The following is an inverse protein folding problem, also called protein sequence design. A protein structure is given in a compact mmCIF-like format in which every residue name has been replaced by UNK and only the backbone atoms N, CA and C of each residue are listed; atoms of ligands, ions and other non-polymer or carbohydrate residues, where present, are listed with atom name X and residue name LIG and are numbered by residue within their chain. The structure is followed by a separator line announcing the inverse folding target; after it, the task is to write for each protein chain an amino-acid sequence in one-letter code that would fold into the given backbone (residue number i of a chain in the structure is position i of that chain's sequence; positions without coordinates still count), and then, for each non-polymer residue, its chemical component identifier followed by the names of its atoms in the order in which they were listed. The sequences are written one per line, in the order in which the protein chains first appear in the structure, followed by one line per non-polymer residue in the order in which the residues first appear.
data_IF_542670894710
#
_entry.id   IF_542670894710
#
_cell.length_a   1.000
_cell.length_b   1.000
_cell.length_c   1.000
_cell.angle_alpha   90.00
_cell.angle_beta   90.00
_cell.angle_gamma   90.00
#
_symmetry.space_group_name_H-M   'P 1'
#
loop_
_entity.id
_entity.type
_entity.pdbx_description
1 polymer ?
#
# COMPACT_ATOMS: atom_id res chain seq x y z
N UNK A 1 22.53 -59.40 30.08
CA UNK A 1 22.82 -58.47 28.90
C UNK A 1 21.34 -59.13 27.87
N UNK A 2 20.69 -59.62 28.13
CA UNK A 2 18.91 -59.33 27.35
C UNK A 2 18.31 -58.63 27.09
N UNK A 3 18.28 -57.38 28.74
CA UNK A 3 17.82 -56.33 29.19
C UNK A 3 17.87 -55.13 28.23
N UNK A 4 19.11 -55.02 27.52
CA UNK A 4 19.58 -53.84 26.91
C UNK A 4 19.59 -53.77 25.72
N UNK A 5 19.32 -55.31 24.78
CA UNK A 5 18.73 -55.39 23.26
C UNK A 5 17.36 -54.60 23.18
N UNK A 6 16.83 -54.84 24.25
CA UNK A 6 15.42 -54.43 24.22
C UNK A 6 14.92 -53.23 24.08
N UNK A 7 15.71 -52.53 24.90
CA UNK A 7 15.89 -50.74 24.84
C UNK A 7 16.69 -50.33 23.81
N UNK A 8 17.57 -51.23 23.18
CA UNK A 8 17.67 -50.07 22.15
C UNK A 8 17.61 -50.44 20.78
N UNK A 9 16.10 -51.66 20.61
CA UNK A 9 15.69 -51.81 19.93
C UNK A 9 14.11 -51.02 19.98
N UNK A 10 13.72 -50.42 20.95
CA UNK A 10 12.82 -49.40 20.99
C UNK A 10 12.98 -48.56 20.83
N UNK A 11 14.22 -47.94 21.01
CA UNK A 11 14.97 -46.35 21.07
C UNK A 11 15.35 -46.39 19.29
N UNK A 12 15.67 -47.39 18.70
CA UNK A 12 15.70 -47.90 16.71
C UNK A 12 14.03 -47.31 16.54
N UNK A 13 12.93 -48.06 17.03
CA UNK A 13 11.88 -48.09 16.45
C UNK A 13 10.79 -46.89 17.14
N UNK A 14 10.97 -45.88 17.94
CA UNK A 14 10.92 -44.93 18.25
C UNK A 14 11.35 -43.33 17.71
N UNK A 15 12.70 -43.84 16.85
CA UNK A 15 12.86 -42.86 16.10
C UNK A 15 11.98 -42.78 14.66
N UNK A 16 10.16 -42.57 15.19
CA UNK A 16 9.44 -42.33 14.43
C UNK A 16 10.04 -41.11 13.16
N UNK A 17 10.46 -41.60 12.42
CA UNK A 17 10.81 -40.06 11.19
C UNK A 17 9.40 -39.12 11.14
N UNK A 18 9.46 -38.42 12.34
CA UNK A 18 8.87 -37.01 11.85
C UNK A 18 8.86 -36.58 10.04
N UNK A 19 7.81 -37.43 9.36
CA UNK A 19 7.81 -37.03 8.15
C UNK A 19 7.57 -35.95 8.18
N UNK A 20 8.72 -35.12 7.70
CA UNK A 20 8.56 -33.79 7.55
C UNK A 20 7.45 -33.03 7.03
N UNK A 21 6.38 -32.64 7.82
CA UNK A 21 4.95 -32.47 7.31
C UNK A 21 5.47 -31.48 6.24
N UNK A 22 5.07 -31.71 4.81
CA UNK A 22 5.65 -30.97 3.65
C UNK A 22 4.53 -29.62 3.56
N UNK A 23 3.27 -29.98 4.11
CA UNK A 23 2.39 -29.35 4.23
C UNK A 23 1.97 -28.75 5.51
N UNK A 24 1.05 -27.84 5.11
CA UNK A 24 0.37 -26.79 6.78
C UNK A 24 -0.58 -27.00 6.03
N UNK A 25 -1.90 -26.41 7.09
CA UNK A 25 -3.54 -26.11 6.85
C UNK A 25 -3.50 -25.02 8.05
N UNK A 26 -3.43 -23.85 7.64
CA UNK A 26 -4.33 -23.00 8.65
C UNK A 26 -5.17 -22.64 8.84
N UNK A 27 -5.66 -22.06 10.10
CA UNK A 27 -6.85 -21.86 10.69
C UNK A 27 -8.02 -21.20 9.59
N UNK A 28 -7.86 -20.42 8.85
CA UNK A 28 -8.55 -20.65 7.65
C UNK A 28 -8.65 -21.72 6.46
N UNK A 29 -8.18 -22.30 6.56
CA UNK A 29 -8.66 -23.73 5.40
C UNK A 29 -7.56 -23.91 4.44
N UNK A 30 -6.52 -22.73 4.52
CA UNK A 30 -5.49 -22.79 3.10
C UNK A 30 -4.43 -23.60 4.15
N UNK A 31 -3.91 -24.35 2.59
CA UNK A 31 -2.86 -25.31 2.76
C UNK A 31 -1.12 -24.52 2.22
N UNK A 32 -0.31 -24.73 3.08
CA UNK A 32 1.09 -24.19 2.76
C UNK A 32 2.10 -25.45 2.43
N UNK A 33 2.81 -25.74 1.36
CA UNK A 33 4.10 -26.78 1.28
C UNK A 33 5.62 -25.94 1.55
N UNK A 34 6.04 -26.95 1.93
CA UNK A 34 7.42 -26.28 1.76
C UNK A 34 8.30 -26.27 0.22
N UNK A 35 8.53 -24.92 -0.18
CA UNK A 35 8.66 -24.66 -1.12
C UNK A 35 7.88 -23.71 -2.00
N UNK A 36 6.65 -23.35 -1.61
CA UNK A 36 5.44 -22.39 -1.60
C UNK A 36 6.17 -21.09 -1.70
N UNK A 37 5.79 -19.95 -2.68
CA UNK A 37 6.58 -18.69 -3.17
C UNK A 37 5.20 -18.07 -2.28
N UNK A 38 5.62 -17.01 -1.36
CA UNK A 38 4.59 -16.22 -0.35
C UNK A 38 4.98 -14.73 -0.56
N UNK A 39 4.15 -14.21 -1.00
CA UNK A 39 4.26 -12.41 -1.00
C UNK A 39 3.92 -11.73 0.37
N UNK A 40 4.94 -11.32 0.64
CA UNK A 40 4.93 -10.12 1.86
C UNK A 40 3.78 -9.21 1.70
N UNK A 41 2.73 -8.80 2.65
CA UNK A 41 2.12 -7.65 2.47
C UNK A 41 2.33 -6.52 2.90
N UNK A 42 1.56 -6.22 4.05
CA UNK A 42 1.97 -4.27 4.58
C UNK A 42 1.72 -5.12 6.13
N UNK A 43 2.23 -4.59 7.34
CA UNK A 43 2.52 -4.10 8.48
C UNK A 43 0.13 -3.96 8.39
N UNK A 44 -0.24 -5.20 9.47
CA UNK A 44 -1.32 -5.04 9.55
C UNK A 44 -2.22 -3.27 10.18
N UNK A 45 -1.39 -2.65 10.96
CA UNK A 45 -1.79 -1.42 11.55
C UNK A 45 -0.82 -0.53 10.92
N UNK A 46 -1.32 0.32 9.44
CA UNK A 46 -0.26 0.94 8.65
C UNK A 46 0.48 2.10 9.29
N UNK A 47 1.34 2.26 9.03
CA UNK A 47 2.67 2.78 9.93
C UNK A 47 3.50 2.30 11.11
N UNK A 48 2.95 1.31 11.25
CA UNK A 48 3.80 0.16 12.55
C UNK A 48 4.42 -0.81 11.69
N UNK A 49 4.93 -1.81 13.00
CA UNK A 49 5.75 -2.64 12.09
C UNK A 49 5.02 -4.06 11.82
N UNK A 50 5.29 -4.85 11.55
CA UNK A 50 4.90 -6.29 11.51
C UNK A 50 5.06 -6.92 12.78
N UNK A 51 4.32 -7.11 13.15
CA UNK A 51 3.38 -7.77 14.39
C UNK A 51 3.69 -9.49 14.50
N UNK A 52 3.47 -10.07 13.02
CA UNK A 52 3.24 -11.46 12.54
C UNK A 52 4.88 -12.04 12.21
N UNK A 53 5.54 -11.17 11.83
CA UNK A 53 7.13 -11.41 11.21
C UNK A 53 7.64 -10.79 11.77
N UNK A 54 9.24 -11.53 11.32
CA UNK A 54 10.60 -10.72 11.90
C UNK A 54 11.68 -11.15 11.55
N UNK A 55 12.54 -10.67 11.44
CA UNK A 55 13.95 -10.98 11.50
C UNK A 55 14.72 -12.41 12.30
N UNK A 56 15.24 -13.17 11.58
CA UNK A 56 15.83 -14.16 12.69
C UNK A 56 17.31 -13.24 13.31
N UNK A 57 18.00 -12.58 12.55
CA UNK A 57 19.17 -12.11 13.14
C UNK A 57 18.84 -10.55 12.70
N UNK A 58 19.06 -9.92 13.72
CA UNK A 58 18.63 -7.91 13.58
C UNK A 58 17.40 -7.54 13.38
N UNK A 59 17.43 -6.41 12.98
CA UNK A 59 15.97 -5.43 12.94
C UNK A 59 16.06 -4.66 11.51
N UNK A 60 16.01 -5.53 10.71
CA UNK A 60 16.57 -5.19 9.27
C UNK A 60 15.01 -4.36 8.99
N UNK A 61 15.06 -3.37 8.08
CA UNK A 61 13.56 -3.55 7.62
C UNK A 61 12.99 -4.58 7.20
N UNK A 62 11.62 -5.09 6.82
CA UNK A 62 10.97 -6.14 6.22
C UNK A 62 10.31 -5.24 4.89
N UNK A 63 10.53 -5.92 3.31
CA UNK A 63 10.82 -5.40 2.33
C UNK A 63 8.95 -5.76 2.19
N UNK A 64 8.11 -4.86 2.08
CA UNK A 64 6.92 -5.24 1.31
C UNK A 64 6.72 -5.57 0.00
N UNK A 65 5.51 -6.42 -0.46
CA UNK A 65 5.62 -7.17 -1.38
C UNK A 65 7.04 -7.90 -2.41
N UNK A 66 7.84 -8.19 -1.24
CA UNK A 66 8.75 -9.05 -1.76
C UNK A 66 8.25 -10.41 -1.83
N UNK A 67 9.14 -11.27 -2.77
CA UNK A 67 8.30 -12.68 -2.90
C UNK A 67 9.16 -13.54 -2.21
N UNK A 68 9.17 -14.34 -0.84
CA UNK A 68 9.80 -15.00 0.24
C UNK A 68 9.47 -16.78 -0.47
N UNK A 69 10.49 -17.65 0.06
CA UNK A 69 10.09 -18.97 -0.36
C UNK A 69 9.83 -19.20 1.45
N UNK A 70 8.78 -20.91 1.41
CA UNK A 70 8.47 -21.24 2.55
C UNK A 70 9.67 -22.01 2.64
N UNK A 71 10.92 -21.93 3.93
CA UNK A 71 11.81 -23.22 3.65
C UNK A 71 11.55 -24.41 4.62
N UNK A 72 11.19 -24.01 5.75
CA UNK A 72 10.82 -24.79 7.61
C UNK A 72 10.05 -24.45 8.09
N UNK A 73 9.59 -24.97 9.01
CA UNK A 73 8.56 -24.93 10.44
C UNK A 73 8.71 -25.32 11.36
N UNK A 74 9.20 -24.88 12.45
CA UNK A 74 9.30 -25.36 14.14
C UNK A 74 8.08 -25.20 14.53
N UNK A 75 7.94 -26.66 14.86
CA UNK A 75 6.54 -26.40 16.32
C UNK A 75 7.18 -26.20 17.53
N UNK A 76 6.80 -25.06 17.98
CA UNK A 76 7.23 -25.15 19.63
C UNK A 76 6.06 -25.22 20.13
N UNK A 77 5.91 -25.42 21.98
CA UNK A 77 4.74 -25.89 22.46
C UNK A 77 5.07 -24.38 23.09
N UNK A 78 3.50 -24.18 23.40
CA UNK A 78 3.06 -22.47 23.65
C UNK A 78 2.89 -22.91 24.72
N UNK A 79 3.43 -21.86 25.66
CA UNK A 79 3.76 -21.97 27.57
C UNK A 79 2.82 -20.82 27.62
N UNK A 80 2.10 -21.11 28.86
CA UNK A 80 0.83 -19.84 29.53
C UNK A 80 2.29 -18.93 30.82
N UNK A 81 1.87 -18.24 30.88
CA UNK A 81 2.37 -17.19 32.46
C UNK A 81 2.56 -18.06 32.77
N UNK A 82 2.16 -19.11 33.54
CA UNK A 82 2.79 -20.06 34.88
C UNK A 82 4.08 -21.02 33.92
N UNK A 83 3.88 -21.38 32.67
CA UNK A 83 5.00 -22.13 32.55
C UNK A 83 4.51 -24.04 31.54
N UNK A 84 3.14 -24.15 31.71
CA UNK A 84 2.22 -25.15 31.42
C UNK A 84 1.69 -24.91 29.87
N UNK A 85 2.42 -26.41 29.38
CA UNK A 85 2.43 -26.13 28.20
C UNK A 85 0.45 -26.18 27.76
N UNK A 86 0.17 -24.89 27.03
CA UNK A 86 -1.04 -24.97 25.98
C UNK A 86 -0.92 -26.51 25.31
N UNK A 87 -2.18 -26.64 25.14
CA UNK A 87 -2.51 -27.91 23.76
C UNK A 87 -2.35 -27.43 22.43
N UNK A 88 -2.54 -26.06 22.01
CA UNK A 88 -2.09 -25.82 20.81
C UNK A 88 -0.92 -25.33 20.68
N UNK A 89 0.17 -26.01 20.17
CA UNK A 89 1.62 -25.40 19.94
C UNK A 89 1.38 -24.35 18.78
N UNK A 90 2.51 -23.23 19.00
CA UNK A 90 2.51 -22.25 18.10
C UNK A 90 3.80 -22.61 17.22
N UNK A 91 3.35 -22.78 15.78
CA UNK A 91 4.23 -23.11 14.46
C UNK A 91 4.85 -21.83 13.81
N UNK A 92 6.03 -21.71 14.34
CA UNK A 92 6.84 -20.74 13.02
C UNK A 92 7.38 -21.12 11.63
N UNK A 93 7.20 -20.58 11.09
CA UNK A 93 7.67 -20.58 9.81
C UNK A 93 9.21 -19.66 9.07
N UNK A 94 9.34 -19.85 8.07
CA UNK A 94 10.88 -19.44 8.03
C UNK A 94 10.55 -19.14 6.56
N UNK A 95 10.77 -18.24 6.22
CA UNK A 95 10.87 -17.36 4.38
C UNK A 95 11.64 -16.83 3.81
N UNK A 96 12.71 -17.65 3.28
CA UNK A 96 14.05 -16.69 2.33
C UNK A 96 13.47 -16.06 1.53
N UNK A 97 13.93 -14.58 1.63
CA UNK A 97 13.73 -13.53 0.69
C UNK A 97 14.81 -13.98 -0.36
N UNK A 98 15.44 -13.64 -1.58
CA UNK A 98 16.34 -13.87 -2.44
C UNK A 98 17.35 -12.88 -2.34
N UNK A 99 16.72 -11.19 -1.58
CA UNK A 99 17.63 -10.10 -1.50
C UNK A 99 18.54 -10.28 -0.20
N UNK A 100 17.93 -11.61 0.51
CA UNK A 100 18.66 -11.75 2.08
C UNK A 100 19.03 -13.09 2.44
N UNK A 101 19.61 -13.53 1.51
CA UNK A 101 20.36 -15.11 1.69
C UNK A 101 20.57 -15.58 2.63
N UNK A 102 21.24 -14.87 3.55
CA UNK A 102 21.91 -15.43 4.92
C UNK A 102 21.06 -15.53 5.96
N UNK A 103 19.37 -14.59 5.59
CA UNK A 103 19.08 -14.46 6.89
C UNK A 103 17.12 -14.72 6.56
N UNK A 104 16.29 -15.42 7.18
CA UNK A 104 15.49 -15.41 7.37
C UNK A 104 14.21 -14.91 8.35
N UNK A 105 12.86 -14.68 7.41
CA UNK A 105 11.80 -13.75 8.02
C UNK A 105 10.95 -15.15 9.01
N UNK A 106 10.79 -15.35 10.50
CA UNK A 106 10.17 -15.96 11.43
C UNK A 106 8.58 -15.37 10.64
N UNK A 107 7.63 -16.38 10.93
CA UNK A 107 6.69 -15.97 10.26
C UNK A 107 5.54 -16.49 11.18
N UNK A 108 4.77 -16.44 12.09
CA UNK A 108 3.47 -16.53 12.32
C UNK A 108 2.25 -16.98 11.42
N UNK A 109 2.35 -17.66 10.21
CA UNK A 109 1.83 -17.68 8.82
C UNK A 109 0.24 -17.96 8.59
N UNK A 110 -0.59 -18.57 9.61
CA UNK A 110 -1.59 -18.71 9.94
C UNK A 110 -2.47 -16.97 10.31
N UNK A 111 -2.29 -16.47 11.21
CA UNK A 111 -2.13 -15.10 11.90
C UNK A 111 -1.82 -14.12 10.67
N UNK A 112 -0.93 -14.11 10.33
CA UNK A 112 -0.07 -13.40 9.27
C UNK A 112 -0.92 -13.07 8.00
N UNK A 113 -1.29 -14.72 7.42
CA UNK A 113 -2.54 -14.46 6.45
C UNK A 113 -3.93 -13.86 6.81
N UNK A 114 -4.29 -14.33 8.03
CA UNK A 114 -5.68 -13.65 8.43
C UNK A 114 -5.47 -11.99 8.17
N UNK A 115 -4.34 -11.58 9.01
CA UNK A 115 -3.77 -10.50 9.06
C UNK A 115 -3.32 -9.43 7.54
N UNK A 116 -3.07 -10.37 6.96
CA UNK A 116 -2.59 -9.65 5.39
C UNK A 116 -1.14 -9.14 5.79
N UNK A 117 -0.83 -9.66 6.47
CA UNK A 117 1.37 -9.90 6.16
C UNK A 117 1.33 -10.39 5.63
N UNK A 118 1.12 -11.78 5.27
CA UNK A 118 1.31 -12.59 4.07
C UNK A 118 0.24 -12.75 3.01
N UNK A 119 0.33 -12.38 1.88
CA UNK A 119 -0.38 -12.57 0.68
C UNK A 119 -0.23 -14.13 -0.34
N UNK A 120 -0.92 -14.45 -0.25
CA UNK A 120 -1.46 -15.78 -0.15
C UNK A 120 -1.13 -15.96 -1.79
N UNK A 121 -2.21 -14.96 -2.34
CA UNK A 121 -2.47 -15.26 -4.05
C UNK A 121 -2.65 -13.48 -4.22
N UNK A 122 -2.34 -12.82 -5.26
CA UNK A 122 -3.07 -11.18 -5.51
C UNK A 122 -4.10 -11.61 -6.24
N UNK A 123 -5.51 -11.40 -6.04
CA UNK A 123 -6.37 -11.67 -6.45
C UNK A 123 -6.65 -10.62 -7.89
N UNK A 124 -5.92 -11.52 -8.72
CA UNK A 124 -5.98 -10.41 -10.06
C UNK A 124 -7.19 -9.58 -9.64
N UNK A 125 -6.88 -8.19 -10.26
CA UNK A 125 -7.98 -7.51 -10.18
C UNK A 125 -7.59 -6.31 -11.38
N UNK A 126 -8.69 -6.24 -12.35
CA UNK A 126 -8.80 -5.55 -13.84
C UNK A 126 -8.76 -4.06 -13.00
N UNK A 127 -7.89 -2.76 -12.85
CA UNK A 127 -8.42 -1.84 -12.73
C UNK A 127 -9.63 -1.05 -13.80
N UNK A 128 -9.98 -0.15 -13.00
CA UNK A 128 -11.30 0.59 -13.74
C UNK A 128 -10.12 1.13 -14.82
N UNK A 129 -9.40 1.55 -14.76
CA UNK A 129 -8.66 2.40 -16.27
C UNK A 129 -7.11 1.46 -15.92
N UNK A 130 -6.82 0.45 -16.67
CA UNK A 130 -5.71 -0.43 -16.58
C UNK A 130 -4.27 0.49 -17.05
N UNK A 131 -4.83 1.32 -18.03
CA UNK A 131 -3.72 2.37 -18.62
C UNK A 131 -3.38 3.72 -17.66
N UNK A 132 -4.03 3.79 -16.05
CA UNK A 132 -3.64 5.21 -15.77
C UNK A 132 -2.67 5.11 -15.00
N UNK A 133 -1.78 6.00 -15.13
CA UNK A 133 -0.70 6.48 -14.37
C UNK A 133 -0.56 7.30 -13.08
N UNK A 134 -0.11 6.77 -12.20
CA UNK A 134 -0.35 7.46 -11.09
C UNK A 134 0.48 9.26 -10.97
N UNK A 135 -0.35 10.47 -10.92
CA UNK A 135 0.26 11.33 -10.45
C UNK A 135 0.89 11.37 -9.27
N UNK A 136 2.53 11.44 -9.44
CA UNK A 136 3.37 11.76 -8.44
C UNK A 136 3.70 13.23 -8.15
N UNK A 137 3.95 13.62 -6.89
CA UNK A 137 4.36 14.99 -6.73
C UNK A 137 5.67 15.81 -7.80
N UNK A 138 6.19 15.37 -8.49
CA UNK A 138 6.83 15.51 -9.37
C UNK A 138 6.46 16.11 -10.64
N UNK A 139 4.96 15.60 -10.87
CA UNK A 139 4.22 15.88 -11.60
C UNK A 139 3.46 17.18 -12.27
N UNK A 140 3.28 17.39 -10.42
CA UNK A 140 2.03 18.53 -10.51
C UNK A 140 2.59 19.79 -11.06
N UNK A 141 3.92 20.07 -10.94
CA UNK A 141 4.58 21.16 -11.65
C UNK A 141 3.84 21.77 -13.14
N UNK A 142 5.06 20.10 -13.57
CA UNK A 142 4.34 20.12 -15.01
C UNK A 142 2.92 20.15 -15.58
N UNK A 143 2.26 19.37 -14.87
CA UNK A 143 0.83 19.25 -15.05
C UNK A 143 0.05 20.74 -14.82
N UNK A 144 0.61 21.41 -13.77
CA UNK A 144 0.24 22.89 -13.98
C UNK A 144 0.55 23.75 -14.97
N UNK A 145 1.70 23.61 -15.50
CA UNK A 145 1.82 24.64 -16.63
C UNK A 145 1.42 24.50 -17.73
N UNK A 146 1.24 22.85 -18.08
CA UNK A 146 0.96 22.49 -19.26
C UNK A 146 -0.64 22.63 -19.34
N UNK A 147 -1.55 22.55 -18.31
CA UNK A 147 -2.91 22.82 -18.42
C UNK A 147 -2.86 24.32 -17.94
N UNK A 148 -1.99 25.42 -18.41
CA UNK A 148 -2.13 26.82 -17.80
C UNK A 148 -2.87 27.54 -17.19
N UNK A 149 -2.37 26.37 -15.56
CA UNK A 149 -2.60 27.56 -14.31
C UNK A 149 -1.20 28.47 -13.66
N UNK A 150 -0.51 27.75 -14.26
CA UNK A 150 0.77 28.75 -13.69
C UNK A 150 1.86 28.48 -14.77
N UNK A 151 2.82 29.38 -15.06
CA UNK A 151 3.75 29.64 -15.58
C UNK A 151 5.10 28.80 -15.33
N UNK A 152 6.25 29.42 -16.03
CA UNK A 152 7.45 29.08 -15.75
C UNK A 152 8.58 30.16 -14.58
N UNK A 153 7.65 30.54 -14.07
CA UNK A 153 8.06 31.46 -12.27
C UNK A 153 9.22 30.67 -11.27
N UNK A 154 10.11 31.62 -10.79
CA UNK A 154 10.80 31.11 -10.05
C UNK A 154 10.28 30.09 -9.01
N UNK A 155 9.12 30.35 -8.34
CA UNK A 155 8.16 29.66 -7.27
C UNK A 155 7.81 28.52 -8.28
N UNK A 156 7.49 27.94 -9.55
CA UNK A 156 6.98 26.50 -9.98
C UNK A 156 8.35 25.91 -10.14
N UNK A 157 9.73 26.49 -10.51
CA UNK A 157 10.94 26.26 -10.46
C UNK A 157 11.39 25.47 -9.62
N UNK A 158 11.23 26.37 -8.40
CA UNK A 158 11.60 26.17 -6.60
C UNK A 158 10.86 24.49 -6.60
N UNK A 159 9.57 24.80 -6.89
CA UNK A 159 8.46 23.65 -6.31
C UNK A 159 8.84 22.80 -7.06
N UNK A 160 9.07 22.95 -8.49
CA UNK A 160 9.41 21.44 -8.91
C UNK A 160 10.91 20.79 -8.26
N UNK A 161 11.67 21.83 -8.28
CA UNK A 161 13.20 21.24 -7.52
C UNK A 161 13.13 20.24 -6.42
N UNK A 162 11.72 20.99 -5.48
CA UNK A 162 11.53 20.42 -4.37
C UNK A 162 11.34 18.93 -4.64
N UNK A 163 9.58 19.01 -5.58
CA UNK A 163 9.10 17.63 -5.86
C UNK A 163 10.08 16.20 -6.23
N UNK A 164 11.42 16.71 -6.67
CA UNK A 164 12.29 15.92 -6.90
C UNK A 164 12.70 14.88 -6.22
N UNK A 165 12.75 15.18 -5.12
CA UNK A 165 13.16 14.63 -3.85
C UNK A 165 14.61 14.47 -3.53
N UNK A 166 15.58 15.51 -4.44
CA UNK A 166 17.16 15.69 -3.82
C UNK A 166 17.68 16.15 -2.98
N UNK A 167 17.63 15.42 -2.13
CA UNK A 167 18.11 16.50 -0.92
C UNK A 167 18.90 17.19 -0.93
N UNK A 168 20.03 17.20 -1.49
CA UNK A 168 21.24 17.57 -1.68
C UNK A 168 21.31 19.11 -2.77
N UNK A 169 20.62 19.16 -3.82
CA UNK A 169 19.81 20.07 -4.48
C UNK A 169 18.89 21.22 -3.71
N UNK A 170 17.96 20.73 -3.03
CA UNK A 170 17.64 21.32 -1.79
C UNK A 170 17.68 22.06 -0.76
N UNK A 171 19.11 21.87 -0.07
CA UNK A 171 19.92 22.13 0.68
C UNK A 171 20.42 23.34 0.22
N UNK A 172 21.08 22.90 -1.10
CA UNK A 172 21.67 24.14 -2.12
C UNK A 172 21.30 25.71 -2.29
N UNK A 173 19.90 25.12 -3.12
CA UNK A 173 18.92 26.00 -3.38
C UNK A 173 18.52 26.77 -1.92
N UNK A 174 18.20 26.31 -1.10
CA UNK A 174 17.48 26.84 0.17
C UNK A 174 18.61 27.72 1.07
N UNK A 175 20.13 27.24 1.09
CA UNK A 175 20.60 27.80 1.58
C UNK A 175 21.08 28.97 1.09
N UNK A 176 21.50 29.17 -0.35
CA UNK A 176 22.23 29.87 -1.28
C UNK A 176 21.45 30.68 -2.40
N UNK A 177 21.34 31.89 -2.49
CA UNK A 177 20.82 32.72 -4.09
C UNK A 177 21.60 32.61 -4.79
N UNK A 178 22.77 32.23 -4.53
CA UNK A 178 23.64 32.45 -5.83
C UNK A 178 23.45 30.88 -5.84
N UNK A 179 23.33 29.95 -4.91
CA UNK A 179 23.77 28.59 -5.81
C UNK A 179 21.95 28.32 -6.56
N UNK A 180 20.91 28.82 -6.19
CA UNK A 180 19.61 28.49 -7.04
C UNK A 180 20.15 29.14 -7.90
N UNK A 181 20.90 30.71 -8.21
CA UNK A 181 20.62 30.71 -10.05
C UNK A 181 22.09 30.33 -10.44
N UNK A 182 22.71 29.35 -10.47
CA UNK A 182 23.66 28.72 -10.94
C UNK A 182 22.85 27.35 -11.35
N UNK A 183 22.00 26.82 -10.35
CA UNK A 183 21.22 25.87 -10.94
C UNK A 183 19.92 25.96 -11.76
N UNK A 184 19.36 27.36 -11.78
CA UNK A 184 17.96 27.74 -12.12
C UNK A 184 17.64 27.08 -13.72
N UNK A 185 19.09 27.69 -14.28
CA UNK A 185 18.75 27.13 -15.77
C UNK A 185 18.78 25.83 -16.54
N UNK A 186 20.15 25.01 -15.34
CA UNK A 186 19.58 23.61 -15.47
C UNK A 186 17.79 22.99 -14.98
N UNK A 187 17.30 23.56 -13.94
CA UNK A 187 16.01 23.14 -13.40
C UNK A 187 15.52 23.66 -14.35
N UNK A 188 15.05 24.79 -15.48
CA UNK A 188 14.22 25.22 -16.07
C UNK A 188 14.29 24.61 -17.34
N UNK A 189 15.13 23.88 -17.86
CA UNK A 189 14.91 22.46 -19.10
C UNK A 189 14.43 21.47 -18.89
N UNK A 190 15.21 21.12 -17.43
CA UNK A 190 14.08 19.48 -16.82
C UNK A 190 12.78 19.76 -16.65
N UNK A 191 12.38 21.28 -16.42
CA UNK A 191 10.71 21.64 -15.95
C UNK A 191 10.47 21.77 -17.56
N UNK A 192 10.69 22.28 -18.32
CA UNK A 192 10.41 22.20 -19.79
C UNK A 192 10.30 20.78 -20.20
N UNK A 193 11.06 19.66 -20.12
CA UNK A 193 11.03 18.82 -20.73
C UNK A 193 10.19 17.90 -19.99
N UNK A 194 10.01 17.53 -18.79
CA UNK A 194 8.64 17.36 -18.21
C UNK A 194 7.50 17.94 -18.64
N UNK A 195 7.17 19.25 -18.48
CA UNK A 195 6.37 19.84 -19.46
C UNK A 195 5.99 19.02 -20.51
N UNK A 196 6.97 19.09 -21.81
CA UNK A 196 6.47 18.12 -22.99
C UNK A 196 5.81 17.06 -23.18
N UNK A 197 6.60 16.40 -22.12
CA UNK A 197 6.00 15.11 -22.00
C UNK A 197 4.88 14.44 -20.98
N UNK A 198 4.34 15.94 -20.58
CA UNK A 198 3.35 15.53 -19.81
C UNK A 198 1.71 15.74 -20.94
N UNK A 199 1.06 14.40 -20.72
CA UNK A 199 0.06 14.65 -21.42
C UNK A 199 -1.32 14.67 -21.02
N UNK A 200 -1.91 15.83 -20.83
CA UNK A 200 -3.09 16.00 -20.69
C UNK A 200 -4.49 15.19 -20.85
N UNK A 201 -4.13 14.29 -21.75
CA UNK A 201 -5.39 13.65 -22.75
C UNK A 201 -5.45 11.97 -21.12
N UNK A 202 -4.18 11.75 -21.01
CA UNK A 202 -4.11 10.50 -20.11
C UNK A 202 -4.75 10.61 -18.63
N UNK A 203 -5.42 9.56 -18.58
CA UNK A 203 -5.96 9.31 -17.49
C UNK A 203 -5.14 9.01 -16.13
N UNK A 204 -4.91 10.06 -15.33
CA UNK A 204 -4.28 9.97 -13.81
C UNK A 204 -5.02 8.46 -13.23
N UNK A 205 -4.26 8.61 -11.88
CA UNK A 205 -5.18 8.23 -10.67
C UNK A 205 -4.20 8.66 -9.49
N UNK A 206 -4.55 9.35 -7.96
CA UNK A 206 -4.14 9.79 -6.96
C UNK A 206 -4.40 8.33 -6.02
N UNK A 207 -3.63 8.37 -5.22
CA UNK A 207 -3.60 7.50 -4.20
C UNK A 207 -4.18 8.11 -2.87
N UNK A 208 -5.35 8.02 -1.89
CA UNK A 208 -6.11 8.42 -0.74
C UNK A 208 -6.61 7.51 -0.29
N UNK A 209 -6.61 7.93 1.35
CA UNK A 209 -7.63 7.46 2.04
C UNK A 209 -9.19 7.65 2.03
N UNK A 210 -9.72 6.81 2.32
CA UNK A 210 -11.17 7.27 2.58
C UNK A 210 -12.06 6.74 4.07
N UNK A 211 -13.00 6.82 4.19
CA UNK A 211 -13.53 6.30 5.31
C UNK A 211 -14.98 5.79 4.54
N UNK A 212 -15.16 4.22 5.03
CA UNK A 212 -16.71 3.55 4.89
C UNK A 212 -17.78 3.70 6.05
N UNK A 213 -19.04 3.39 6.16
CA UNK A 213 -19.60 3.04 6.54
C UNK A 213 -19.53 1.19 6.55
N UNK A 214 -20.86 1.43 7.25
CA UNK A 214 -21.52 -0.13 7.55
C UNK A 214 -22.04 -0.23 5.93
N UNK A 215 -21.43 -1.73 5.65
CA UNK A 215 -21.81 -2.30 4.53
C UNK A 215 -23.62 -2.66 4.10
N UNK A 216 -23.80 -1.41 3.16
CA UNK A 216 -25.17 -1.38 2.54
C UNK A 216 -25.84 -2.48 1.86
N UNK A 217 -26.23 -3.62 2.30
CA UNK A 217 -27.07 -4.54 1.68
C UNK A 217 -27.96 -4.75 0.97
N UNK A 218 -28.92 -3.31 0.90
CA UNK A 218 -29.66 -3.38 -0.32
C UNK A 218 -29.46 -2.89 -1.56
N UNK A 219 -28.07 -2.14 -1.65
CA UNK A 219 -27.08 -1.38 -2.70
C UNK A 219 -26.13 -2.20 -2.90
N UNK A 220 -25.75 -3.30 -2.22
CA UNK A 220 -24.51 -4.34 -2.13
C UNK A 220 -23.22 -3.20 -2.28
N UNK A 221 -22.59 -2.91 -1.30
CA UNK A 221 -21.50 -2.06 -1.19
C UNK A 221 -21.20 -1.11 0.02
N UNK A 222 -20.11 -0.09 0.03
CA UNK A 222 -19.80 0.66 0.80
C UNK A 222 -19.95 1.95 0.27
N UNK A 223 -21.00 3.07 1.15
CA UNK A 223 -20.91 4.12 0.93
C UNK A 223 -19.07 4.70 1.36
N UNK A 224 -18.51 5.31 0.34
CA UNK A 224 -16.79 6.00 0.51
C UNK A 224 -17.13 7.44 0.79
N UNK A 225 -16.81 8.08 1.88
CA UNK A 225 -16.41 9.08 2.50
C UNK A 225 -14.69 9.28 2.03
N UNK A 226 -14.49 10.60 1.97
CA UNK A 226 -12.92 10.98 1.94
C UNK A 226 -12.96 11.45 3.30
N UNK A 227 -11.41 11.02 4.07
CA UNK A 227 -11.55 11.39 5.39
C UNK A 227 -11.62 12.65 5.56
N UNK A 228 -11.33 13.78 4.86
CA UNK A 228 -11.71 15.21 5.24
C UNK A 228 -13.44 15.56 4.59
N UNK A 229 -14.09 14.70 4.22
CA UNK A 229 -15.40 15.26 3.34
C UNK A 229 -15.40 15.41 2.35
N UNK A 230 -14.20 15.57 1.51
CA UNK A 230 -14.09 16.00 0.26
C UNK A 230 -13.07 14.46 0.21
N UNK A 231 -13.32 14.55 -1.53
CA UNK A 231 -12.11 13.96 -2.54
C UNK A 231 -11.02 14.64 -2.16
N UNK A 232 -10.29 13.22 -2.86
CA UNK A 232 -8.71 14.32 -2.58
C UNK A 232 -8.09 15.50 -3.07
N UNK A 233 -8.70 16.12 -2.67
CA UNK A 233 -8.52 18.06 -3.07
C UNK A 233 -7.45 18.27 -3.03
N UNK A 234 -6.78 17.88 -1.93
CA UNK A 234 -5.68 18.43 -1.19
C UNK A 234 -4.37 17.80 -1.78
N UNK A 235 -3.32 18.08 -2.51
CA UNK A 235 -2.09 17.58 -3.01
C UNK A 235 -1.05 18.13 -2.25
N UNK A 236 -0.40 18.21 -1.19
CA UNK A 236 0.70 19.01 -0.76
C UNK A 236 1.76 18.78 -1.59
N UNK A 237 2.09 20.39 -2.22
CA UNK A 237 3.69 20.19 -2.74
C UNK A 237 4.47 20.67 -1.63
N UNK A 238 5.59 19.66 -1.39
CA UNK A 238 6.39 20.15 -0.37
C UNK A 238 7.06 21.74 -0.46
N UNK A 239 6.91 23.08 -0.53
CA UNK A 239 6.97 24.36 -0.55
C UNK A 239 5.77 24.94 -0.05
N UNK A 240 5.26 25.05 1.16
CA UNK A 240 4.46 26.04 1.57
C UNK A 240 3.02 26.56 0.44
N UNK A 241 2.94 25.44 -0.96
CA UNK A 241 2.36 25.69 -1.90
C UNK A 241 1.03 24.49 -1.88
N UNK A 242 -0.24 24.48 -2.09
CA UNK A 242 -1.08 23.39 -1.81
C UNK A 242 -1.67 23.25 -3.59
N UNK A 243 -1.68 22.20 -3.99
CA UNK A 243 -2.70 22.25 -4.92
C UNK A 243 -4.37 21.34 -4.76
N UNK A 244 -5.27 22.12 -4.98
CA UNK A 244 -6.71 21.41 -4.83
C UNK A 244 -6.69 21.44 -5.96
N UNK A 245 -7.64 20.09 -5.96
CA UNK A 245 -7.98 19.73 -7.17
C UNK A 245 -9.65 19.39 -6.98
N UNK A 246 -10.32 20.75 -7.94
CA UNK A 246 -11.71 20.79 -7.69
C UNK A 246 -12.14 19.96 -9.19
N UNK A 247 -13.33 19.03 -8.74
CA UNK A 247 -13.64 18.03 -9.95
C UNK A 247 -14.66 19.52 -10.66
N UNK A 248 -15.31 18.93 -11.64
CA UNK A 248 -15.76 20.24 -12.94
C UNK A 248 -17.03 19.89 -12.93
N UNK A 249 -17.60 18.96 -12.26
CA UNK A 249 -18.75 18.22 -12.66
C UNK A 249 -18.82 17.54 -11.19
N UNK A 250 -20.17 18.14 -10.62
CA UNK A 250 -20.82 17.36 -8.88
C UNK A 250 -20.71 16.15 -8.87
N UNK A 251 -19.74 15.43 -10.17
CA UNK A 251 -20.25 13.82 -9.87
C UNK A 251 -18.80 13.70 -9.39
N UNK A 252 -19.74 12.28 -8.23
CA UNK A 252 -18.79 11.79 -7.42
C UNK A 252 -18.62 10.61 -6.79
N UNK A 253 -18.33 9.52 -6.67
CA UNK A 253 -18.39 8.49 -6.46
C UNK A 253 -18.86 8.18 -4.86
N UNK A 254 -19.66 8.45 -4.51
CA UNK A 254 -20.09 8.05 -3.09
C UNK A 254 -20.46 6.71 -2.66
N UNK A 255 -20.51 5.85 -3.68
CA UNK A 255 -21.00 4.83 -3.49
C UNK A 255 -19.85 3.61 -3.99
N UNK A 256 -19.61 2.39 -3.37
CA UNK A 256 -18.87 1.66 -4.54
C UNK A 256 -19.40 0.16 -4.03
N UNK A 257 -19.61 0.01 -5.17
CA UNK A 257 -20.33 -1.59 -4.92
C UNK A 257 -18.99 -3.00 -4.50
N UNK A 258 -19.32 -3.51 -4.03
CA UNK A 258 -18.40 -4.76 -3.22
C UNK A 258 -19.31 -5.98 -3.02
N UNK A 259 -19.31 -7.18 -3.68
CA UNK A 259 -19.91 -8.57 -3.36
C UNK A 259 -19.50 -8.81 -1.94
N UNK A 260 -20.68 -9.15 -2.00
CA UNK A 260 -20.96 -9.75 0.01
C UNK A 260 -19.96 -10.64 0.76
N UNK A 261 -19.48 -11.33 -0.09
CA UNK A 261 -18.81 -12.75 0.49
C UNK A 261 -16.98 -11.34 0.30
N UNK A 262 -16.61 -10.56 -0.19
CA UNK A 262 -15.83 -9.79 -0.16
C UNK A 262 -16.13 -9.16 1.33
N UNK A 263 -17.11 -8.46 1.29
CA UNK A 263 -17.36 -7.66 2.63
C UNK A 263 -17.22 -8.09 3.57
N UNK A 264 -17.77 -9.12 4.19
CA UNK A 264 -17.75 -9.99 4.70
C UNK A 264 -16.26 -10.58 4.88
N UNK A 265 -15.54 -11.05 4.12
CA UNK A 265 -14.28 -11.19 4.19
C UNK A 265 -13.12 -9.94 4.90
N UNK A 266 -13.52 -8.56 4.48
CA UNK A 266 -13.24 -7.71 4.66
C UNK A 266 -13.88 -7.07 6.31
N UNK A 267 -14.68 -7.37 6.87
CA UNK A 267 -15.06 -7.09 7.98
C UNK A 267 -14.42 -7.82 9.20
N UNK A 268 -14.19 -8.86 8.72
CA UNK A 268 -13.54 -10.38 9.43
C UNK A 268 -11.96 -9.77 9.58
N UNK A 269 -11.50 -9.17 8.48
CA UNK A 269 -10.04 -8.85 8.51
C UNK A 269 -9.99 -7.33 9.68
N UNK A 270 -11.18 -6.53 8.96
CA UNK A 270 -10.76 -5.13 9.64
C UNK A 270 -10.96 -5.25 11.24
N UNK A 271 -11.44 -6.23 11.71
CA UNK A 271 -11.78 -6.69 12.99
C UNK A 271 -12.80 -5.86 13.43
N UNK A 272 -14.06 -6.45 14.38
CA UNK A 272 -14.89 -5.76 15.70
C UNK A 272 -14.38 -5.13 16.29
N UNK A 273 -13.62 -3.75 16.24
CA UNK A 273 -12.90 -2.92 17.06
C UNK A 273 -13.83 -1.69 17.64
N UNK A 274 -15.64 -2.24 17.47
CA UNK A 274 -16.63 -1.27 17.65
C UNK A 274 -16.21 -0.04 16.77
N UNK A 275 -15.78 0.46 15.77
CA UNK A 275 -15.73 1.19 15.30
C UNK A 275 -16.77 1.25 14.12
N UNK A 276 -17.94 2.39 13.98
CA UNK A 276 -18.72 2.52 12.89
C UNK A 276 -17.77 3.06 11.32
N UNK A 277 -16.44 3.29 11.18
CA UNK A 277 -15.99 3.74 10.23
C UNK A 277 -14.40 2.51 9.95
N UNK A 278 -13.97 2.39 8.55
CA UNK A 278 -13.34 1.46 8.13
C UNK A 278 -12.95 2.54 7.61
N UNK A 279 -11.40 2.56 7.49
CA UNK A 279 -10.40 3.13 7.14
C UNK A 279 -10.00 2.18 5.83
N UNK A 280 -10.00 2.79 4.41
CA UNK A 280 -9.61 2.27 3.40
C UNK A 280 -8.61 3.25 2.43
N UNK A 281 -8.60 2.24 1.13
CA UNK A 281 -7.19 3.61 0.38
C UNK A 281 -8.11 3.50 -1.07
N UNK A 282 -7.91 4.35 -1.76
CA UNK A 282 -8.11 4.19 -3.20
C UNK A 282 -7.80 4.51 -4.23
N UNK A 283 -7.81 4.62 -5.26
CA UNK A 283 -7.15 5.15 -6.53
C UNK A 283 -8.07 5.85 -7.52
N UNK A 284 -7.75 7.17 -7.20
CA UNK A 284 -9.06 8.30 -7.42
C UNK A 284 -8.43 8.60 -8.95
N UNK A 285 -9.38 8.23 -10.14
CA UNK A 285 -9.07 8.48 -11.13
C UNK A 285 -9.83 9.49 -12.06
N UNK A 286 -8.68 10.70 -12.64
CA UNK A 286 -8.82 11.75 -12.66
C UNK A 286 -8.37 12.36 -14.42
N UNK A 287 -8.85 13.31 -14.99
CA UNK A 287 -8.26 13.70 -16.05
C UNK A 287 -8.09 15.11 -15.89
N UNK A 288 -6.62 15.54 -15.90
CA UNK A 288 -6.99 17.71 -16.07
C UNK A 288 -7.34 18.02 -16.73
N UNK A 289 -7.87 19.43 -16.50
CA UNK A 289 -8.56 20.07 -17.73
C UNK A 289 -7.45 20.93 -17.34
N UNK A 290 -7.59 21.53 -19.15
CA UNK A 290 -6.95 23.48 -19.18
C UNK A 290 -7.75 23.91 -18.11
N UNK A 291 -6.98 25.18 -17.72
CA UNK A 291 -7.10 26.61 -16.71
C UNK A 291 -8.68 26.97 -18.14
N UNK A 292 -9.71 27.15 -16.90
CA UNK A 292 -10.95 28.00 -17.96
C UNK A 292 -10.30 29.62 -17.22
N UNK A 293 -10.09 30.55 -18.14
CA UNK A 293 -9.88 32.04 -16.95
C UNK A 293 -9.45 31.92 -16.19
N UNK A 294 -7.95 31.93 -16.05
CA UNK A 294 -6.95 32.17 -14.88
C UNK A 294 -6.79 33.32 -14.61
N UNK A 295 -7.41 33.54 -13.40
CA UNK A 295 -7.12 34.81 -12.55
C UNK A 295 -6.17 34.16 -11.60
N UNK A 296 -4.71 35.07 -11.92
CA UNK A 296 -3.90 34.78 -10.54
C UNK A 296 -4.30 36.23 -9.47
N UNK A 297 -4.35 35.27 -8.37
CA UNK A 297 -5.68 35.70 -7.76
C UNK A 297 -4.25 35.67 -6.45
N UNK A 298 -2.71 35.67 -6.19
CA UNK A 298 -2.04 35.62 -5.91
C UNK A 298 -2.05 35.16 -4.31
N UNK A 299 -3.21 34.16 -4.47
CA UNK A 299 -3.34 32.79 -3.74
C UNK A 299 -1.87 31.85 -3.82
N UNK A 300 -1.34 31.24 -2.84
CA UNK A 300 -0.59 29.74 -2.82
C UNK A 300 -1.17 28.40 -3.25
N UNK A 301 -3.11 28.82 -3.52
CA UNK A 301 -3.56 27.23 -3.91
C UNK A 301 -3.59 27.88 -5.25
N UNK A 302 -3.92 26.33 -5.94
CA UNK A 302 -3.33 26.57 -7.42
C UNK A 302 -5.28 25.05 -7.31
N UNK A 303 -6.33 26.13 -7.78
CA UNK A 303 -7.40 25.33 -7.81
C UNK A 303 -7.53 24.69 -9.35
N UNK A 304 -7.06 23.12 -9.28
CA UNK A 304 -7.17 22.55 -10.70
C UNK A 304 -8.09 21.97 -11.01
N UNK A 305 -9.22 22.42 -12.20
CA UNK A 305 -10.27 21.74 -12.61
C UNK A 305 -9.91 20.37 -13.10
N UNK A 306 -10.50 19.21 -12.67
CA UNK A 306 -10.29 17.57 -12.94
C UNK A 306 -11.74 17.44 -13.53
N UNK A 307 -11.72 16.13 -14.30
CA UNK A 307 -12.75 15.48 -14.59
C UNK A 307 -12.65 13.56 -14.26
N UNK A 308 -13.10 14.06 -12.52
CA UNK A 308 -13.57 12.82 -12.18
C UNK A 308 -14.20 11.12 -12.91
N UNK A 309 -13.44 10.77 -12.85
CA UNK A 309 -13.74 9.33 -13.43
C UNK A 309 -14.00 7.88 -12.88
N UNK A 310 -13.55 8.06 -11.81
CA UNK A 310 -14.19 6.82 -10.47
C UNK A 310 -13.48 6.88 -9.69
N UNK A 311 -13.48 5.49 -8.84
CA UNK A 311 -13.04 5.10 -7.22
C UNK A 311 -12.54 3.61 -7.76
N UNK A 312 -11.13 3.02 -7.47
CA UNK A 312 -11.25 1.98 -7.05
C UNK A 312 -10.83 1.69 -5.89
N UNK A 313 -11.69 1.28 -4.83
CA UNK A 313 -11.07 0.83 -3.28
C UNK A 313 -10.29 0.03 -2.91
N UNK A 314 -9.29 0.06 -1.94
CA UNK A 314 -8.37 -1.35 -1.68
C UNK A 314 -8.18 -1.21 -0.03
N UNK A 315 -7.92 -2.15 0.93
CA UNK A 315 -7.93 -2.34 1.92
C UNK A 315 -6.75 -1.52 2.66
N UNK A 316 -5.66 -1.38 1.56
CA UNK A 316 -4.09 -1.00 2.06
C UNK A 316 -3.77 0.11 1.34
N UNK A 317 -2.94 0.85 1.68
CA UNK A 317 -2.39 1.91 1.28
C UNK A 317 -1.82 2.13 -0.20
N UNK A 318 -1.57 0.88 -0.51
CA UNK A 318 -0.61 0.50 -1.79
C UNK A 318 -1.47 0.67 -3.10
N UNK A 319 -2.89 0.39 -2.77
CA UNK A 319 -4.02 0.03 -3.93
C UNK A 319 -3.40 -1.08 -5.05
N UNK A 320 -3.18 -2.22 -4.59
CA UNK A 320 -2.20 -3.18 -5.36
C UNK A 320 -2.81 -4.67 -5.10
N UNK A 321 -3.13 -4.58 -3.76
CA UNK A 321 -3.92 -6.02 -3.63
C UNK A 321 -5.26 -6.02 -2.43
N UNK A 322 -5.77 -6.60 -1.98
CA UNK A 322 -6.85 -6.64 -1.57
C UNK A 322 -8.23 -5.27 -1.86
N UNK A 323 -8.50 -5.63 -3.34
CA UNK A 323 -9.72 -4.68 -4.01
C UNK A 323 -10.95 -5.20 -3.22
N UNK A 324 -11.54 -4.10 -2.89
CA UNK A 324 -12.50 -4.30 -2.11
C UNK A 324 -13.71 -4.06 -3.32
N UNK A 325 -13.86 -3.18 -3.93
CA UNK A 325 -14.98 -3.09 -5.22
C UNK A 325 -14.43 -1.51 -6.12
N UNK A 326 -15.17 -1.38 -7.07
CA UNK A 326 -15.10 0.27 -8.28
C UNK A 326 -16.28 1.20 -8.77
N UNK A 327 -16.17 2.16 -8.63
CA UNK A 327 -17.41 2.78 -8.56
C UNK A 327 -17.15 3.97 -9.59
N UNK A 328 -17.74 4.07 -10.86
CA UNK A 328 -17.49 5.08 -11.87
C UNK A 328 -18.51 6.25 -11.45
N UNK A 329 -17.85 7.43 -11.95
CA UNK A 329 -18.64 9.05 -11.27
C UNK A 329 -19.75 9.03 -12.50
N UNK A 330 -21.10 8.72 -11.44
CA UNK A 330 -22.02 9.34 -12.51
C UNK A 330 -22.57 10.67 -12.18
#
# INVERSE_FOLDING_TARGET
MRNYLYLFLVLLLGGGSSLAQTAVTTAGGQTFHLGDSLTIGLPHTPGERYQLMGWTKGDMKIPAFAKGKLKRHIIRPKKDMFGDIITEPDTLYFLSLPQYPKDSLVVYLGEAVQKGEIVTAPVEHTPLYPEAVELLPQDYIPALIKAGYTTYTDVAIKAYAQSLGDTELLKAIKGSAFEYQRQRATLLEKLKEAVEKFDLNQVYYLRSQFHTNVYDFTRSGYPAYHSIGYIPNHVEIPAEESITLYPTTKKSVYFVSVPADRAETFEKRAGSQGRPLHVVYGKTYIRLLPAQDYVEDGSRLYNVQVDYLGLDLYEYPHCAYYHLGSGKAE
#
